data_IF_480275501480
#
_entry.id   IF_480275501480
#
_cell.length_a   1.000
_cell.length_b   1.000
_cell.length_c   1.000
_cell.angle_alpha   90.00
_cell.angle_beta   90.00
_cell.angle_gamma   90.00
#
_symmetry.space_group_name_H-M   'P 1'
#
loop_
_entity.id
_entity.type
_entity.pdbx_description
1 polymer ?
#
# COMPACT_ATOMS: atom_id res chain seq x y z
N UNK A 1 -7.39 46.37 24.70
CA UNK A 1 -6.47 45.44 25.29
C UNK A 1 -6.52 44.52 23.49
N UNK A 2 -5.30 45.50 22.52
CA UNK A 2 -5.14 45.16 21.55
C UNK A 2 -4.44 43.85 21.32
N UNK A 3 -5.35 42.84 20.06
CA UNK A 3 -4.63 41.66 19.84
C UNK A 3 -4.23 41.81 18.56
N UNK A 4 -2.90 41.70 18.18
CA UNK A 4 -1.88 41.62 17.26
C UNK A 4 -1.91 40.26 17.14
N UNK A 5 -2.51 39.61 15.81
CA UNK A 5 -2.32 38.46 15.01
C UNK A 5 -1.34 38.42 14.02
N UNK A 6 -0.15 37.54 14.48
CA UNK A 6 1.00 37.70 13.86
C UNK A 6 0.77 36.17 12.65
N UNK A 7 0.12 36.50 11.43
CA UNK A 7 0.36 35.29 10.47
C UNK A 7 1.73 35.13 9.94
N UNK A 8 2.00 33.33 10.16
CA UNK A 8 3.19 32.81 9.56
C UNK A 8 3.12 32.75 8.02
N UNK A 9 4.66 32.94 7.80
CA UNK A 9 4.65 32.64 6.50
C UNK A 9 4.41 31.63 5.91
N UNK A 10 3.85 31.46 4.90
CA UNK A 10 3.62 30.07 3.71
C UNK A 10 4.48 29.81 3.10
N UNK A 11 4.72 28.44 3.48
CA UNK A 11 6.34 27.88 2.95
C UNK A 11 5.90 27.67 1.84
N UNK A 12 6.55 27.91 0.91
CA UNK A 12 6.28 27.59 -0.43
C UNK A 12 7.02 26.09 -0.68
N UNK A 13 6.49 25.01 -0.84
CA UNK A 13 6.96 23.84 -1.32
C UNK A 13 7.44 23.93 -2.53
N UNK A 14 9.21 23.74 -2.84
CA UNK A 14 9.41 23.93 -3.66
C UNK A 14 9.42 22.51 -4.61
N UNK A 15 8.35 22.00 -5.39
CA UNK A 15 8.47 20.68 -6.16
C UNK A 15 9.59 20.61 -6.80
N UNK A 16 10.63 20.47 -7.10
CA UNK A 16 11.65 19.47 -7.78
C UNK A 16 11.11 18.27 -8.72
N UNK A 17 10.66 19.17 -10.29
CA UNK A 17 10.32 18.22 -11.20
C UNK A 17 11.54 17.37 -11.26
N UNK A 18 12.26 16.72 -10.97
CA UNK A 18 13.63 15.93 -11.93
C UNK A 18 12.82 15.28 -13.66
N UNK A 19 13.67 16.32 -14.05
CA UNK A 19 13.27 15.65 -15.56
C UNK A 19 13.40 14.75 -15.63
N UNK A 20 12.66 13.61 -16.33
CA UNK A 20 13.11 11.83 -16.19
C UNK A 20 13.49 12.10 -17.73
N UNK A 21 15.23 11.79 -18.14
CA UNK A 21 15.36 11.32 -19.03
C UNK A 21 16.66 10.09 -18.76
N UNK A 22 15.83 8.83 -18.14
CA UNK A 22 16.50 7.79 -17.85
C UNK A 22 16.47 6.70 -18.53
N UNK A 23 17.63 6.16 -19.20
CA UNK A 23 17.87 5.29 -19.97
C UNK A 23 17.12 3.98 -18.70
N UNK A 24 16.61 2.58 -19.78
CA UNK A 24 16.11 1.57 -19.05
C UNK A 24 17.37 1.22 -17.95
N UNK A 25 16.98 1.20 -16.63
CA UNK A 25 17.94 1.13 -15.78
C UNK A 25 17.63 -0.26 -15.31
N UNK A 26 18.97 -1.04 -15.64
CA UNK A 26 19.23 -2.38 -15.44
C UNK A 26 19.02 -2.63 -13.68
N UNK A 27 17.76 -3.44 -13.43
CA UNK A 27 17.09 -3.39 -12.07
C UNK A 27 18.42 -4.31 -11.60
N UNK A 28 18.89 -5.24 -12.48
CA UNK A 28 19.44 -6.44 -11.77
C UNK A 28 20.62 -6.31 -11.24
N UNK A 29 21.20 -5.07 -11.81
CA UNK A 29 22.44 -4.17 -11.25
C UNK A 29 22.77 -3.53 -10.00
N UNK A 30 21.77 -3.81 -9.90
CA UNK A 30 21.22 -2.79 -8.30
C UNK A 30 20.93 -3.98 -7.43
N UNK A 31 21.11 -4.81 -7.58
CA UNK A 31 20.76 -6.44 -6.66
C UNK A 31 22.23 -7.22 -6.23
N UNK A 32 22.64 -6.71 -5.20
CA UNK A 32 23.74 -7.22 -4.29
C UNK A 32 24.48 -8.51 -4.46
N UNK A 33 25.15 -8.92 -5.18
CA UNK A 33 25.33 -10.48 -5.31
C UNK A 33 25.39 -11.59 -4.15
N UNK A 34 25.72 -10.81 -3.22
CA UNK A 34 25.81 -11.81 -1.90
C UNK A 34 24.18 -11.26 -1.26
N UNK A 35 23.27 -11.78 -1.41
CA UNK A 35 22.37 -11.13 -0.75
C UNK A 35 21.80 -11.97 0.23
N UNK A 36 21.11 -11.06 1.44
CA UNK A 36 20.89 -11.92 2.97
C UNK A 36 19.94 -10.85 3.29
N UNK A 37 18.85 -11.50 3.81
CA UNK A 37 17.44 -11.17 4.56
C UNK A 37 17.79 -9.19 5.44
N UNK A 38 18.97 -9.14 6.04
CA UNK A 38 19.34 -8.25 6.71
C UNK A 38 19.68 -7.33 5.54
N UNK A 39 20.48 -7.15 4.55
CA UNK A 39 20.54 -6.20 3.60
C UNK A 39 19.07 -5.68 2.91
N UNK A 40 18.41 -6.89 2.62
CA UNK A 40 16.93 -6.47 2.00
C UNK A 40 16.70 -5.58 2.96
N UNK A 41 16.28 -6.31 4.17
CA UNK A 41 15.76 -5.15 5.43
C UNK A 41 16.31 -4.15 5.77
N UNK A 42 17.40 -3.80 5.46
CA UNK A 42 18.08 -2.66 5.52
C UNK A 42 18.11 -1.27 4.62
N UNK A 43 17.57 -1.94 3.20
CA UNK A 43 17.77 -1.35 1.88
C UNK A 43 15.95 -0.78 1.60
N UNK A 44 15.16 0.07 2.13
CA UNK A 44 13.83 0.28 1.29
C UNK A 44 13.08 0.01 0.05
N UNK A 45 14.56 0.25 -0.82
CA UNK A 45 14.19 -0.08 -2.29
C UNK A 45 14.72 -1.84 -2.40
N UNK A 46 15.34 -1.95 -2.10
CA UNK A 46 15.29 -3.75 -2.42
C UNK A 46 13.98 -4.92 -1.52
N UNK A 47 13.61 -3.78 -0.51
CA UNK A 47 12.64 -4.63 0.84
C UNK A 47 11.52 -4.42 -0.58
N UNK A 48 11.35 -3.30 -1.35
CA UNK A 48 9.98 -2.95 -1.86
C UNK A 48 9.77 -3.95 -3.00
N UNK A 49 11.27 -3.55 -3.99
CA UNK A 49 11.60 -4.84 -5.29
C UNK A 49 11.08 -6.28 -4.87
N UNK A 50 11.46 -6.76 -3.45
CA UNK A 50 11.20 -8.05 -3.09
C UNK A 50 9.69 -8.37 -2.85
N UNK A 51 8.83 -7.16 -2.73
CA UNK A 51 7.34 -7.22 -2.46
C UNK A 51 6.57 -7.27 -3.95
N UNK A 52 7.32 -6.48 -4.65
CA UNK A 52 6.56 -5.95 -5.54
C UNK A 52 6.37 -7.72 -6.48
N UNK A 53 7.97 -7.83 -6.35
CA UNK A 53 8.32 -9.73 -6.87
C UNK A 53 7.77 -10.53 -6.84
N UNK A 54 7.50 -10.83 -4.93
CA UNK A 54 6.46 -11.65 -4.87
C UNK A 54 5.29 -11.78 -4.92
N UNK A 55 4.34 -10.57 -5.26
CA UNK A 55 3.74 -10.28 -5.82
C UNK A 55 3.17 -10.60 -7.56
N UNK A 56 4.57 -10.15 -7.72
CA UNK A 56 4.10 -10.62 -9.20
C UNK A 56 4.01 -11.83 -9.78
N UNK A 57 4.98 -12.84 -9.17
CA UNK A 57 5.07 -14.18 -9.39
C UNK A 57 4.27 -15.02 -8.45
N UNK A 58 3.17 -14.26 -7.60
CA UNK A 58 1.93 -14.93 -7.09
C UNK A 58 1.06 -15.20 -8.36
N UNK A 59 1.15 -14.88 -9.42
CA UNK A 59 0.37 -14.63 -10.36
C UNK A 59 0.28 -15.94 -11.44
N UNK A 60 -0.68 -16.61 -11.99
CA UNK A 60 -0.25 -17.75 -12.69
C UNK A 60 0.71 -16.82 -14.06
N UNK A 61 1.62 -17.93 -15.25
CA UNK A 61 1.78 -17.66 -16.37
C UNK A 61 0.95 -17.26 -17.34
N UNK A 62 1.23 -16.31 -18.00
CA UNK A 62 0.10 -15.52 -19.16
C UNK A 62 -1.36 -14.71 -18.40
N UNK A 63 -1.10 -14.23 -16.80
CA UNK A 63 -2.18 -13.68 -16.07
C UNK A 63 -1.96 -12.31 -16.81
N UNK A 64 -3.26 -11.79 -17.51
CA UNK A 64 -3.32 -10.39 -17.35
C UNK A 64 -3.45 -9.27 -16.42
N UNK A 65 -2.52 -8.54 -16.22
CA UNK A 65 -2.08 -7.24 -15.01
C UNK A 65 -2.23 -6.18 -15.83
N UNK A 66 -3.22 -4.92 -15.12
CA UNK A 66 -3.55 -3.74 -15.34
C UNK A 66 -2.45 -2.79 -14.49
N UNK A 67 -1.91 -3.65 -13.61
CA UNK A 67 -1.11 -2.72 -12.81
C UNK A 67 0.53 -2.76 -13.02
N UNK A 68 1.37 -2.12 -13.12
CA UNK A 68 2.84 -2.02 -13.29
C UNK A 68 3.68 -1.75 -12.26
N UNK A 69 4.82 -2.20 -11.49
CA UNK A 69 5.75 -1.45 -10.64
C UNK A 69 5.97 -0.55 -10.91
N UNK A 70 6.67 0.68 -9.61
CA UNK A 70 6.85 1.84 -10.28
C UNK A 70 8.30 1.81 -11.11
N UNK A 71 9.03 1.00 -10.99
CA UNK A 71 10.57 -0.05 -11.41
C UNK A 71 10.26 0.04 -12.83
N UNK A 72 9.04 -0.27 -13.66
CA UNK A 72 9.25 -0.33 -14.57
C UNK A 72 9.51 0.81 -15.97
N UNK A 73 10.11 0.63 -16.33
CA UNK A 73 10.03 1.88 -17.63
C UNK A 73 8.57 2.32 -18.04
N UNK A 74 8.41 4.12 -17.90
CA UNK A 74 7.31 4.27 -18.65
C UNK A 74 6.80 3.35 -19.89
N UNK A 75 5.37 3.08 -19.94
CA UNK A 75 5.14 2.80 -21.03
C UNK A 75 4.76 3.48 -21.94
N UNK A 76 5.38 3.54 -23.05
CA UNK A 76 5.41 4.10 -24.51
C UNK A 76 4.00 4.58 -24.88
N UNK A 77 3.05 3.68 -24.83
CA UNK A 77 1.01 3.57 -24.73
C UNK A 77 0.63 3.83 -23.31
N UNK A 78 -0.47 4.54 -23.02
CA UNK A 78 -1.07 5.08 -22.11
C UNK A 78 -1.38 3.76 -21.67
N UNK A 79 -0.77 3.50 -20.29
CA UNK A 79 -1.06 3.01 -19.37
C UNK A 79 -2.38 2.07 -18.91
N UNK A 80 -3.38 2.72 -19.47
CA UNK A 80 -4.57 2.07 -19.26
C UNK A 80 -4.82 0.49 -20.24
N UNK A 81 -3.41 0.21 -21.26
CA UNK A 81 -3.52 -0.97 -21.60
C UNK A 81 -2.98 -2.01 -20.63
N UNK A 82 -4.04 -2.98 -20.08
CA UNK A 82 -3.21 -4.26 -19.45
C UNK A 82 -2.08 -5.18 -20.70
N UNK A 83 -1.18 -5.42 -19.51
CA UNK A 83 -0.52 -6.03 -20.19
C UNK A 83 0.07 -8.07 -19.45
N UNK A 84 0.22 -8.81 -20.34
CA UNK A 84 0.15 -10.20 -19.56
C UNK A 84 1.43 -10.23 -19.45
N UNK A 85 1.30 -11.06 -18.22
CA UNK A 85 2.71 -11.58 -17.35
C UNK A 85 3.16 -12.73 -18.06
N UNK A 86 4.43 -12.31 -18.34
CA UNK A 86 5.14 -13.96 -19.32
C UNK A 86 6.22 -13.74 -18.72
N UNK A 87 7.08 -15.10 -18.19
CA UNK A 87 8.25 -15.31 -18.02
C UNK A 87 9.48 -15.55 -18.82
N UNK A 88 10.58 -15.20 -18.65
CA UNK A 88 12.07 -15.35 -19.85
C UNK A 88 12.19 -17.13 -19.72
N UNK A 89 12.86 -17.32 -21.00
CA UNK A 89 13.04 -18.93 -21.51
C UNK A 89 13.33 -19.77 -20.35
N UNK A 90 14.40 -18.96 -19.74
CA UNK A 90 14.46 -20.01 -18.34
C UNK A 90 14.43 -20.15 -16.89
N UNK A 91 12.84 -19.20 -16.82
CA UNK A 91 12.12 -19.48 -15.51
C UNK A 91 11.14 -20.11 -15.74
N UNK A 92 10.62 -20.83 -14.82
CA UNK A 92 9.26 -21.93 -14.79
C UNK A 92 8.72 -20.99 -13.65
N UNK A 93 7.09 -21.47 -13.70
CA UNK A 93 6.19 -20.83 -12.74
C UNK A 93 6.32 -22.33 -12.07
N UNK A 94 6.24 -22.20 -10.23
CA UNK A 94 5.81 -23.27 -9.14
C UNK A 94 4.54 -23.23 -8.89
N UNK A 95 3.73 -24.30 -8.59
CA UNK A 95 2.66 -24.16 -7.53
C UNK A 95 3.26 -24.14 -6.51
N UNK A 96 3.14 -23.33 -5.13
CA UNK A 96 3.42 -23.60 -3.79
C UNK A 96 2.39 -24.09 -3.27
N UNK A 97 3.01 -24.90 -1.81
CA UNK A 97 1.79 -25.76 -1.12
C UNK A 97 1.08 -25.37 -0.80
N UNK A 98 0.14 -25.59 -1.01
CA UNK A 98 -1.80 -25.47 -0.76
C UNK A 98 -2.15 -25.19 0.67
N UNK A 99 -2.01 -24.04 1.42
CA UNK A 99 -3.09 -24.46 2.81
C UNK A 99 -4.82 -24.80 2.20
N UNK A 100 -5.29 -25.22 2.84
CA UNK A 100 -6.70 -25.09 2.68
C UNK A 100 -7.16 -24.21 3.22
N UNK A 101 -7.91 -23.52 2.08
CA UNK A 101 -8.79 -22.36 2.35
C UNK A 101 -8.17 -20.89 1.13
N UNK A 102 -6.87 -21.40 1.43
CA UNK A 102 -6.42 -20.30 0.23
C UNK A 102 -5.85 -20.55 -1.18
N UNK A 103 -6.34 -19.23 -1.62
CA UNK A 103 -6.17 -19.49 -3.48
C UNK A 103 -4.81 -20.27 -4.08
N UNK A 104 -4.75 -21.01 -4.70
CA UNK A 104 -3.99 -21.34 -5.62
C UNK A 104 -2.45 -20.58 -5.42
N UNK A 105 -1.40 -20.09 -4.94
CA UNK A 105 -0.79 -19.20 -4.96
C UNK A 105 0.46 -19.44 -5.97
N UNK A 106 1.28 -19.09 -6.64
CA UNK A 106 2.83 -19.48 -7.39
C UNK A 106 3.72 -19.02 -7.16
N UNK A 107 4.90 -18.95 -7.55
CA UNK A 107 6.21 -18.60 -7.07
C UNK A 107 7.10 -18.91 -9.01
N UNK A 108 8.24 -18.33 -8.98
CA UNK A 108 8.89 -18.52 -10.10
C UNK A 108 10.26 -18.82 -9.60
N UNK A 109 10.73 -19.87 -10.52
CA UNK A 109 12.00 -20.06 -10.40
C UNK A 109 12.89 -20.37 -11.07
N UNK A 110 14.10 -20.09 -10.94
CA UNK A 110 15.36 -20.77 -12.57
C UNK A 110 15.20 -22.26 -12.82
N UNK A 111 15.17 -22.74 -14.07
CA UNK A 111 15.06 -23.78 -14.75
C UNK A 111 16.21 -24.21 -14.51
N UNK A 112 15.98 -25.83 -13.76
CA UNK A 112 17.50 -26.47 -13.57
C UNK A 112 17.34 -27.06 -15.17
N UNK A 113 19.01 -26.92 -15.09
CA UNK A 113 19.76 -27.37 -16.78
C UNK A 113 20.24 -29.11 -16.65
N UNK A 114 19.81 -29.19 -15.57
CA UNK A 114 20.30 -30.89 -15.15
C UNK A 114 19.01 -31.68 -14.88
N UNK A 115 17.80 -31.19 -14.39
CA UNK A 115 16.30 -31.89 -14.76
C UNK A 115 16.20 -32.51 -15.94
N UNK A 116 16.91 -33.69 -16.89
CA UNK A 116 16.58 -34.00 -17.95
C UNK A 116 15.26 -35.38 -17.42
N UNK A 117 15.32 -35.77 -16.94
CA UNK A 117 14.31 -36.89 -16.17
C UNK A 117 12.73 -36.48 -15.61
N UNK A 118 12.37 -35.60 -15.24
CA UNK A 118 11.33 -35.21 -14.64
C UNK A 118 11.34 -33.54 -14.92
N UNK A 119 11.55 -33.14 -16.14
CA UNK A 119 11.48 -31.99 -16.98
C UNK A 119 10.15 -30.82 -17.15
N UNK A 120 10.27 -29.65 -16.18
CA UNK A 120 9.29 -28.53 -16.15
C UNK A 120 8.89 -28.69 -17.36
N UNK A 121 7.30 -28.83 -17.84
CA UNK A 121 7.13 -28.77 -19.29
C UNK A 121 7.72 -27.27 -19.87
N UNK A 122 7.43 -27.55 -21.48
CA UNK A 122 8.59 -26.67 -22.17
C UNK A 122 7.97 -25.45 -21.94
N UNK A 123 8.17 -24.41 -21.74
CA UNK A 123 7.61 -23.38 -21.51
C UNK A 123 6.61 -22.91 -22.67
N UNK A 124 5.05 -22.60 -22.27
CA UNK A 124 4.17 -22.71 -23.14
C UNK A 124 4.14 -21.33 -23.86
N UNK A 125 4.28 -20.15 -23.41
CA UNK A 125 4.43 -18.76 -24.31
C UNK A 125 5.65 -18.33 -24.71
N UNK A 126 6.72 -17.85 -23.71
CA UNK A 126 7.96 -17.02 -24.87
C UNK A 126 8.95 -18.29 -24.69
N UNK A 127 9.19 -19.06 -25.75
CA UNK A 127 10.26 -20.22 -25.83
C UNK A 127 11.62 -19.60 -25.91
N UNK A 128 11.65 -18.53 -26.22
CA UNK A 128 13.54 -17.90 -26.94
C UNK A 128 13.53 -16.55 -26.40
N UNK A 129 15.14 -16.43 -26.06
CA UNK A 129 15.43 -15.25 -25.72
C UNK A 129 15.08 -14.21 -27.35
N UNK A 130 15.01 -14.23 -27.87
CA UNK A 130 14.45 -13.73 -28.99
C UNK A 130 12.62 -12.58 -28.82
N UNK A 131 12.02 -14.06 -28.73
CA UNK A 131 11.10 -13.50 -28.32
C UNK A 131 10.44 -12.75 -26.87
N UNK A 132 11.52 -12.92 -26.26
CA UNK A 132 11.46 -12.48 -24.68
C UNK A 132 11.25 -11.40 -24.94
N UNK A 133 12.77 -11.06 -25.75
CA UNK A 133 13.02 -9.57 -25.81
C UNK A 133 12.04 -8.36 -26.91
N UNK A 134 11.66 -9.09 -27.84
CA UNK A 134 10.71 -8.55 -28.72
C UNK A 134 9.21 -8.15 -27.71
N UNK A 135 8.75 -9.12 -26.51
CA UNK A 135 7.72 -9.03 -25.59
C UNK A 135 8.14 -7.80 -24.84
N UNK A 136 8.91 -7.76 -24.27
CA UNK A 136 9.76 -6.34 -23.55
C UNK A 136 9.72 -5.34 -23.84
N UNK A 137 10.11 -4.96 -25.29
CA UNK A 137 10.31 -3.48 -26.46
C UNK A 137 8.92 -3.53 -26.65
N UNK A 138 7.71 -4.35 -26.70
CA UNK A 138 6.62 -4.21 -27.29
C UNK A 138 5.84 -3.97 -25.54
N UNK A 139 5.61 -4.35 -24.47
CA UNK A 139 4.76 -4.07 -22.77
C UNK A 139 6.04 -3.08 -22.24
N UNK A 140 7.32 -2.34 -22.71
CA UNK A 140 7.94 -1.93 -21.97
C UNK A 140 8.30 -2.78 -20.55
N UNK A 141 8.92 -3.78 -20.76
CA UNK A 141 9.10 -4.83 -19.33
C UNK A 141 10.59 -4.60 -19.49
N UNK A 142 11.21 -4.30 -17.92
CA UNK A 142 12.95 -4.46 -18.03
C UNK A 142 13.14 -5.73 -19.03
N UNK A 143 14.26 -5.67 -19.74
CA UNK A 143 14.60 -6.73 -20.29
C UNK A 143 15.17 -7.90 -19.12
N UNK A 144 16.10 -7.17 -17.76
CA UNK A 144 16.31 -8.69 -16.85
C UNK A 144 15.06 -8.74 -15.83
N UNK A 145 13.93 -8.01 -16.13
CA UNK A 145 13.03 -8.53 -15.64
C UNK A 145 12.44 -10.48 -15.29
N UNK A 146 12.71 -10.60 -13.58
CA UNK A 146 12.89 -12.08 -13.88
C UNK A 146 14.12 -12.83 -13.92
N UNK A 147 15.50 -11.97 -13.84
CA UNK A 147 16.51 -12.72 -13.84
C UNK A 147 17.38 -13.22 -12.20
N UNK A 148 18.31 -14.03 -12.71
CA UNK A 148 18.68 -14.84 -11.82
C UNK A 148 19.00 -13.71 -10.30
N UNK A 149 19.41 -12.34 -10.66
CA UNK A 149 19.17 -11.85 -8.97
C UNK A 149 18.11 -11.62 -8.41
N UNK A 150 17.20 -11.16 -9.40
CA UNK A 150 15.47 -10.95 -9.21
C UNK A 150 15.05 -12.64 -8.21
N UNK A 151 15.28 -13.67 -9.12
CA UNK A 151 14.75 -14.64 -8.43
C UNK A 151 15.53 -15.29 -7.13
N UNK A 152 16.73 -14.53 -7.08
CA UNK A 152 17.64 -14.75 -5.61
C UNK A 152 16.55 -14.24 -4.57
N UNK A 153 16.38 -13.18 -4.77
CA UNK A 153 15.35 -11.85 -4.10
C UNK A 153 14.30 -12.68 -4.06
N UNK A 154 13.35 -13.31 -4.48
CA UNK A 154 12.20 -14.17 -4.18
C UNK A 154 12.31 -15.07 -3.01
N UNK A 155 13.62 -16.28 -3.86
CA UNK A 155 13.81 -17.08 -3.02
C UNK A 155 14.37 -17.08 -1.60
N UNK A 156 15.08 -16.16 -1.22
CA UNK A 156 15.32 -15.12 0.18
C UNK A 156 13.94 -14.97 0.26
N UNK A 157 12.92 -14.80 0.21
CA UNK A 157 12.18 -14.79 1.01
C UNK A 157 11.33 -15.49 1.42
N UNK A 158 10.90 -16.46 0.64
CA UNK A 158 10.38 -17.46 1.03
C UNK A 158 10.87 -18.37 1.93
N UNK A 159 11.92 -18.72 2.21
CA UNK A 159 13.08 -19.27 3.40
C UNK A 159 12.81 -18.62 4.29
N UNK A 160 12.21 -17.32 5.03
CA UNK A 160 12.21 -16.73 5.44
C UNK A 160 10.26 -17.02 5.81
N UNK A 161 9.57 -17.94 5.51
CA UNK A 161 8.65 -18.58 5.22
C UNK A 161 7.50 -17.28 5.08
N UNK A 162 7.82 -16.79 3.93
CA UNK A 162 6.71 -15.38 3.21
C UNK A 162 6.51 -16.40 1.44
N UNK A 163 5.97 -17.23 2.12
CA UNK A 163 4.77 -18.47 1.16
C UNK A 163 4.08 -17.73 0.48
N UNK A 164 3.29 -17.29 1.23
CA UNK A 164 1.74 -16.23 1.06
C UNK A 164 2.56 -15.07 0.23
N UNK A 165 1.79 -14.57 -1.09
CA UNK A 165 2.18 -13.20 -1.39
C UNK A 165 1.42 -12.04 -0.18
N UNK A 166 2.02 -11.26 -0.04
CA UNK A 166 1.69 -10.43 1.55
C UNK A 166 0.26 -10.24 1.02
N UNK A 167 -0.70 -10.84 2.30
CA UNK A 167 -1.72 -10.54 2.02
C UNK A 167 -2.16 -8.95 2.09
N UNK A 168 -1.39 -7.90 1.17
CA UNK A 168 -1.39 -6.39 1.48
C UNK A 168 -3.13 -6.31 0.96
N UNK A 169 -3.72 -5.77 1.36
CA UNK A 169 -5.41 -4.70 0.56
C UNK A 169 -5.21 -4.73 -0.53
N UNK A 170 -5.89 -5.75 -1.52
CA UNK A 170 -6.07 -5.74 -2.75
C UNK A 170 -6.56 -4.00 -2.51
N UNK A 171 -5.42 -3.06 -3.82
CA UNK A 171 -5.65 -1.74 -4.17
C UNK A 171 -6.52 -1.15 -4.98
N UNK A 172 -7.85 -0.82 -4.93
CA UNK A 172 -8.50 -0.19 -6.35
C UNK A 172 -7.15 0.65 -7.25
N UNK A 173 -7.67 0.21 -8.64
CA UNK A 173 -6.34 1.05 -9.06
C UNK A 173 -7.40 2.79 -9.92
N UNK A 174 -5.99 3.33 -9.18
CA UNK A 174 -6.38 4.64 -9.56
C UNK A 174 -6.88 4.91 -11.13
N UNK A 175 -7.83 5.61 -12.21
CA UNK A 175 -7.91 5.91 -13.02
C UNK A 175 -6.88 7.44 -13.06
N UNK A 176 -6.48 7.28 -14.32
CA UNK A 176 -5.09 8.61 -14.69
C UNK A 176 -6.04 9.88 -14.45
N UNK A 177 -7.31 10.03 -14.92
CA UNK A 177 -7.91 11.06 -15.21
C UNK A 177 -8.96 11.68 -14.28
N UNK A 178 -9.67 10.65 -13.65
CA UNK A 178 -11.16 11.01 -12.71
C UNK A 178 -10.95 10.04 -11.52
N UNK A 179 -11.39 10.47 -10.85
CA UNK A 179 -11.62 10.20 -9.40
C UNK A 179 -13.13 9.17 -9.59
N UNK A 180 -13.03 8.20 -8.76
CA UNK A 180 -14.39 6.84 -9.06
C UNK A 180 -14.79 6.76 -7.95
N UNK A 181 -15.99 6.43 -7.48
CA UNK A 181 -16.42 5.37 -6.03
C UNK A 181 -16.33 3.97 -5.87
N UNK A 182 -16.13 3.68 -5.49
CA UNK A 182 -15.88 2.31 -4.49
C UNK A 182 -17.45 1.78 -4.04
N UNK A 183 -18.15 0.63 -5.08
CA UNK A 183 -19.08 0.09 -4.04
C UNK A 183 -18.78 -0.23 -2.50
N UNK A 184 -19.55 -0.53 -1.87
CA UNK A 184 -19.51 -0.33 -0.17
C UNK A 184 -19.35 -1.69 -0.18
N UNK A 185 -19.52 -2.86 -0.93
CA UNK A 185 -19.57 -4.12 -0.74
C UNK A 185 -17.57 -4.29 -0.47
N UNK A 186 -16.62 -3.29 -1.85
CA UNK A 186 -15.79 -3.15 -1.76
C UNK A 186 -14.27 -3.56 -0.34
N UNK A 187 -15.50 -2.64 0.48
CA UNK A 187 -14.88 -2.13 2.09
C UNK A 187 -13.96 -3.18 2.74
N UNK A 188 -14.67 -4.51 2.58
CA UNK A 188 -14.07 -5.57 3.33
C UNK A 188 -12.47 -5.60 3.07
N UNK A 189 -11.94 -5.49 1.71
CA UNK A 189 -10.89 -5.64 1.44
C UNK A 189 -10.01 -4.46 1.38
N UNK A 190 -10.49 -3.03 2.12
CA UNK A 190 -9.76 -1.99 2.24
C UNK A 190 -9.11 -1.96 4.06
N UNK A 191 -8.15 -0.67 4.23
CA UNK A 191 -8.43 -0.85 5.77
C UNK A 191 -9.43 -0.44 6.45
N UNK A 192 -9.12 -0.57 8.00
CA UNK A 192 -10.68 -0.43 8.75
C UNK A 192 -11.25 0.57 8.36
N UNK A 193 -10.36 1.99 8.79
CA UNK A 193 -11.40 3.03 8.25
C UNK A 193 -11.87 2.94 7.33
N UNK A 194 -11.94 2.48 5.91
CA UNK A 194 -12.76 2.25 4.79
C UNK A 194 -13.27 1.03 4.67
N UNK A 195 -13.13 0.43 5.63
CA UNK A 195 -14.11 -0.92 5.78
C UNK A 195 -15.59 -0.39 6.08
N UNK A 196 -15.87 0.45 7.07
CA UNK A 196 -17.09 0.89 7.51
C UNK A 196 -17.46 2.26 7.29
N UNK A 197 -17.54 2.96 6.24
CA UNK A 197 -18.05 3.97 5.94
C UNK A 197 -19.89 4.36 5.81
N UNK A 198 -20.38 5.46 6.67
CA UNK A 198 -21.51 5.30 7.27
C UNK A 198 -22.69 5.63 5.86
N UNK A 199 -23.85 5.30 6.07
CA UNK A 199 -24.85 5.68 5.56
C UNK A 199 -24.66 7.07 4.96
N UNK A 200 -24.40 7.58 3.31
CA UNK A 200 -24.55 8.56 2.74
C UNK A 200 -22.86 8.89 2.50
N UNK A 201 -22.17 8.55 3.00
CA UNK A 201 -20.60 8.27 2.85
C UNK A 201 -20.15 7.35 1.69
N UNK A 202 -19.13 8.01 0.84
CA UNK A 202 -18.65 6.55 -0.06
C UNK A 202 -16.78 6.89 0.01
N UNK A 203 -16.25 5.64 -0.38
CA UNK A 203 -14.66 6.05 -0.73
C UNK A 203 -15.04 6.00 -2.22
N UNK A 204 -13.91 7.40 -1.96
CA UNK A 204 -13.27 7.67 -3.87
C UNK A 204 -11.82 7.14 -4.00
N UNK A 205 -11.66 6.87 -4.40
CA UNK A 205 -10.19 6.77 -5.46
C UNK A 205 -10.02 7.94 -6.09
N UNK A 206 -8.98 8.63 -5.89
CA UNK A 206 -8.66 9.61 -6.45
C UNK A 206 -7.41 9.36 -7.79
N UNK A 207 -7.04 10.42 -8.67
CA UNK A 207 -5.86 9.80 -9.42
C UNK A 207 -4.71 9.12 -9.09
N UNK A 208 -4.28 10.14 -7.87
CA UNK A 208 -3.29 9.87 -7.20
C UNK A 208 -3.13 8.54 -6.70
N UNK A 209 -4.39 8.07 -6.83
CA UNK A 209 -4.38 6.63 -5.59
C UNK A 209 -5.25 6.78 -3.90
N UNK A 210 -4.57 7.95 -3.96
CA UNK A 210 -5.49 8.58 -2.85
C UNK A 210 -6.61 7.91 -2.52
N UNK A 211 -7.49 7.58 -1.29
CA UNK A 211 -8.34 6.79 -0.70
C UNK A 211 -8.96 7.96 0.16
N UNK A 212 -10.47 8.62 -0.54
CA UNK A 212 -11.32 9.74 0.40
C UNK A 212 -12.23 9.05 0.73
N UNK A 213 -13.28 9.59 2.15
CA UNK A 213 -14.02 9.07 2.44
C UNK A 213 -14.94 10.63 2.48
N UNK A 214 -15.28 10.41 1.26
CA UNK A 214 -16.65 11.92 0.55
C UNK A 214 -17.82 11.85 0.90
N UNK A 215 -18.68 12.79 1.61
CA UNK A 215 -20.09 12.41 1.49
C UNK A 215 -20.66 12.47 0.13
N UNK A 216 -21.72 12.03 -0.08
CA UNK A 216 -22.36 11.17 -1.26
C UNK A 216 -23.42 12.21 -1.56
N UNK A 217 -22.72 13.31 -2.99
CA UNK A 217 -23.53 14.46 -2.69
C UNK A 217 -24.18 14.01 -4.17
N UNK A 218 -25.34 13.64 -4.67
CA UNK A 218 -25.64 13.27 -6.08
C UNK A 218 -25.23 12.17 -6.39
N UNK A 219 -25.53 11.86 -7.64
CA UNK A 219 -25.78 10.77 -8.68
C UNK A 219 -24.30 10.53 -9.36
N UNK A 220 -23.45 10.36 -8.54
CA UNK A 220 -21.80 10.00 -9.15
C UNK A 220 -22.27 8.61 -9.03
N UNK A 221 -23.01 8.45 -10.66
CA UNK A 221 -22.80 6.77 -10.96
C UNK A 221 -21.54 6.16 -10.74
N UNK A 222 -21.60 5.09 -10.16
CA UNK A 222 -20.69 4.67 -9.56
C UNK A 222 -20.13 3.89 -10.81
N UNK A 223 -18.57 3.90 -11.38
CA UNK A 223 -17.89 3.29 -12.59
C UNK A 223 -18.35 1.84 -12.27
N UNK A 224 -18.95 1.25 -13.13
CA UNK A 224 -19.34 0.03 -13.66
C UNK A 224 -17.77 -0.74 -13.81
N UNK A 225 -17.37 -1.58 -12.78
CA UNK A 225 -16.02 -2.50 -12.93
C UNK A 225 -14.82 -1.92 -12.05
N UNK A 226 -14.65 -1.88 -11.30
CA UNK A 226 -14.04 -1.74 -10.30
C UNK A 226 -12.86 -2.50 -10.46
N UNK A 227 -11.15 -1.69 -11.00
CA UNK A 227 -10.29 -2.64 -10.69
C UNK A 227 -9.33 -2.85 -9.95
N UNK A 228 -9.35 -3.97 -8.87
CA UNK A 228 -8.52 -4.25 -7.97
C UNK A 228 -7.14 -4.57 -8.56
N UNK A 229 -5.92 -3.79 -8.07
CA UNK A 229 -4.57 -4.45 -8.37
C UNK A 229 -4.06 -4.17 -7.05
N UNK A 230 -2.61 -5.05 -7.24
CA UNK A 230 -1.89 -5.40 -6.14
C UNK A 230 -0.53 -4.25 -6.44
N UNK A 231 -1.08 -3.05 -6.51
CA UNK A 231 -0.93 -1.62 -6.29
C UNK A 231 0.14 -1.93 -5.57
N UNK A 232 1.19 -1.14 -5.76
CA UNK A 232 2.53 -0.79 -4.61
C UNK A 232 1.71 0.52 -4.56
N UNK A 233 1.81 0.78 -2.52
CA UNK A 233 1.31 2.17 -2.57
C UNK A 233 2.18 3.04 -2.94
N UNK A 234 1.13 3.91 -4.01
CA UNK A 234 1.73 4.94 -4.41
C UNK A 234 1.89 5.65 -2.69
N UNK A 235 2.74 6.85 -2.45
CA UNK A 235 2.80 7.89 -0.95
C UNK A 235 1.84 8.15 0.04
N UNK A 236 0.74 8.81 -1.07
CA UNK A 236 -0.63 8.65 -0.73
C UNK A 236 -1.75 7.65 -0.56
N UNK A 237 -1.87 6.46 -1.26
CA UNK A 237 -2.03 5.01 -0.83
C UNK A 237 -1.58 4.71 0.51
N UNK A 238 -0.77 4.70 0.77
CA UNK A 238 0.31 4.52 2.24
C UNK A 238 -0.38 5.58 3.26
N UNK A 239 -0.14 6.43 3.31
CA UNK A 239 -0.60 7.83 3.62
C UNK A 239 -1.99 7.12 4.06
N UNK A 240 -2.83 7.59 3.13
CA UNK A 240 -4.16 6.87 3.42
C UNK A 240 -4.37 5.63 3.78
N UNK A 241 -3.40 4.67 3.78
CA UNK A 241 -3.53 3.79 4.62
C UNK A 241 -3.21 3.47 5.99
N UNK A 242 -3.08 4.03 6.32
CA UNK A 242 -1.89 4.21 7.88
C UNK A 242 -3.31 4.95 8.39
N UNK A 243 -2.84 3.68 9.98
CA UNK A 243 -3.63 3.49 11.10
C UNK A 243 -3.68 4.61 11.61
N UNK A 244 -4.65 5.54 12.34
CA UNK A 244 -4.39 6.74 13.18
C UNK A 244 -3.86 6.20 13.92
N UNK A 245 -2.55 6.65 14.59
CA UNK A 245 -1.78 6.49 15.96
C UNK A 245 -2.00 7.85 16.74
N UNK A 246 -3.52 7.47 17.34
CA UNK A 246 -4.05 7.57 18.31
C UNK A 246 -2.89 8.30 19.73
N UNK A 247 -1.89 9.11 20.07
CA UNK A 247 -1.82 9.54 21.23
C UNK A 247 -2.42 10.20 22.23
N UNK A 248 -2.54 9.10 22.59
CA UNK A 248 -3.59 9.27 23.72
C UNK A 248 -2.27 9.74 25.01
N UNK A 249 -2.50 11.19 24.90
CA UNK A 249 -1.81 11.66 26.50
C UNK A 249 -2.88 11.62 27.83
N UNK A 250 -2.28 10.89 28.53
CA UNK A 250 -2.87 10.77 29.99
C UNK A 250 -2.84 12.04 30.55
N UNK A 251 -3.56 12.96 30.48
CA UNK A 251 -3.07 14.23 31.43
C UNK A 251 -3.24 13.74 32.93
N UNK A 252 -4.19 12.86 33.29
CA UNK A 252 -4.24 13.00 34.67
C UNK A 252 -3.28 11.66 35.40
N UNK A 253 -1.98 11.21 35.28
CA UNK A 253 -1.52 11.18 36.29
C UNK A 253 -0.97 11.99 37.38
N UNK A 254 -2.22 12.79 37.85
CA UNK A 254 -1.69 13.35 38.99
C UNK A 254 -1.37 12.68 40.42
N UNK A 255 -0.19 12.25 40.45
CA UNK A 255 0.22 12.78 41.85
C UNK A 255 -0.55 12.07 42.92
N UNK A 256 -0.42 10.88 42.91
CA UNK A 256 -0.21 10.11 44.57
C UNK A 256 0.86 10.30 45.26
N UNK A 257 1.39 10.81 45.30
CA UNK A 257 0.96 10.99 46.86
C UNK A 257 2.63 10.89 47.72
N UNK A 258 3.43 11.83 47.46
CA UNK A 258 4.54 11.92 48.44
C UNK A 258 4.36 12.80 49.57
N UNK A 259 3.31 12.71 50.76
CA UNK A 259 3.25 13.16 51.79
C UNK A 259 4.23 12.39 53.14
N UNK A 260 5.61 12.60 53.07
CA UNK A 260 5.95 11.78 53.89
C UNK A 260 5.44 12.01 55.30
N UNK A 261 5.17 10.29 56.15
CA UNK A 261 4.84 10.64 57.34
C UNK A 261 5.07 9.17 57.84
N UNK A 262 6.81 9.29 58.54
CA UNK A 262 6.63 7.98 58.98
C UNK A 262 6.04 7.43 60.12
N UNK A 263 5.85 6.23 60.27
CA UNK A 263 5.08 5.38 61.34
C UNK A 263 5.53 4.07 61.08
N UNK A 264 6.03 3.67 62.13
CA UNK A 264 6.41 1.83 62.18
C UNK A 264 4.65 1.55 63.06
N UNK A 265 4.27 0.86 62.39
CA UNK A 265 3.13 0.08 63.18
C UNK A 265 2.25 -0.55 62.77
N UNK A 266 2.43 -2.02 63.37
CA UNK A 266 1.36 -2.71 63.20
C UNK A 266 0.06 -3.19 62.08
N UNK A 267 -0.08 -4.13 61.15
CA UNK A 267 -0.77 -5.19 61.30
C UNK A 267 -2.34 -5.06 62.21
N UNK A 268 -3.36 -5.34 61.05
CA UNK A 268 -4.55 -5.54 61.70
C UNK A 268 -5.23 -5.98 60.39
N UNK A 269 -5.81 -7.45 60.13
CA UNK A 269 -6.45 -7.76 59.64
C UNK A 269 -8.18 -7.07 59.89
N UNK A 270 -8.78 -6.58 58.78
CA UNK A 270 -9.95 -6.16 58.83
C UNK A 270 -10.84 -6.34 57.11
N UNK A 271 -11.44 -7.51 57.00
CA UNK A 271 -12.12 -7.28 56.08
C UNK A 271 -13.58 -5.52 56.26
N UNK A 272 -13.72 -5.29 55.27
CA UNK A 272 -14.91 -4.93 54.86
C UNK A 272 -14.68 -4.84 53.44
N UNK A 273 -16.00 -5.38 53.07
CA UNK A 273 -16.91 -5.57 52.01
C UNK A 273 -17.33 -4.01 51.71
N UNK A 274 -17.33 -3.29 50.57
CA UNK A 274 -17.27 -2.76 49.68
C UNK A 274 -18.19 -2.08 48.64
N UNK A 275 -19.07 -1.59 48.40
CA UNK A 275 -19.79 -1.87 46.87
C UNK A 275 -18.31 -0.94 45.91
N UNK A 276 -18.97 -2.04 44.82
CA UNK A 276 -18.15 -2.07 43.42
C UNK A 276 -18.64 -0.20 42.55
N UNK A 277 -18.45 1.04 42.74
CA UNK A 277 -18.17 1.93 42.18
C UNK A 277 -17.90 1.93 41.14
N UNK A 278 -18.48 1.46 39.97
CA UNK A 278 -18.12 1.47 38.32
C UNK A 278 -17.71 2.99 38.00
N UNK A 279 -16.19 3.26 37.78
CA UNK A 279 -15.91 4.71 37.79
C UNK A 279 -15.70 4.75 36.07
N UNK A 280 -16.85 5.00 35.51
CA UNK A 280 -16.79 6.01 34.30
C UNK A 280 -15.91 6.92 34.59
N UNK A 281 -15.06 6.05 33.19
CA UNK A 281 -14.07 6.94 32.90
C UNK A 281 -14.74 7.87 31.73
N UNK A 282 -15.18 8.55 31.65
CA UNK A 282 -15.61 9.65 30.71
C UNK A 282 -14.71 10.07 29.85
N UNK A 283 -14.19 9.69 28.47
CA UNK A 283 -13.24 9.46 27.93
C UNK A 283 -14.08 11.12 26.78
N UNK A 284 -13.34 12.21 27.20
CA UNK A 284 -13.23 13.14 26.48
C UNK A 284 -12.46 13.03 24.86
N UNK A 285 -13.11 12.73 24.01
CA UNK A 285 -12.99 12.73 22.23
C UNK A 285 -12.42 14.22 22.18
N UNK A 286 -11.29 14.93 21.89
CA UNK A 286 -10.75 16.21 21.31
C UNK A 286 -10.72 16.08 20.15
N UNK A 287 -12.03 16.01 19.21
CA UNK A 287 -11.92 16.30 18.48
C UNK A 287 -10.41 17.15 17.49
N UNK A 288 -9.55 17.54 16.20
CA UNK A 288 -9.37 18.72 16.21
C UNK A 288 -9.93 19.40 15.10
N UNK A 289 -10.02 20.96 16.10
CA UNK A 289 -10.87 21.68 15.14
C UNK A 289 -11.16 21.97 14.04
N UNK A 290 -12.37 21.82 13.54
CA UNK A 290 -13.00 22.23 12.19
C UNK A 290 -12.41 23.73 12.28
N UNK A 291 -11.63 23.91 11.29
CA UNK A 291 -11.68 25.37 10.51
C UNK A 291 -12.77 25.71 10.20
N UNK A 292 -13.39 26.67 10.54
CA UNK A 292 -14.68 27.43 10.22
C UNK A 292 -14.44 28.27 8.92
N UNK A 293 -14.75 27.89 8.20
CA UNK A 293 -14.42 28.69 6.57
C UNK A 293 -15.68 29.52 6.49
N UNK A 294 -15.44 31.05 6.40
CA UNK A 294 -15.08 32.34 5.88
C UNK A 294 -16.32 32.02 4.67
N UNK A 295 -17.70 32.18 5.05
CA UNK A 295 -17.94 32.71 3.75
C UNK A 295 -18.14 33.97 3.56
N UNK A 296 -17.39 33.88 2.13
CA UNK A 296 -17.26 35.09 1.42
C UNK A 296 -18.73 35.78 0.56
N UNK A 297 -18.71 37.14 0.68
CA UNK A 297 -19.78 37.89 0.23
C UNK A 297 -20.04 37.94 -1.22
N UNK A 298 -21.33 37.67 -1.52
CA UNK A 298 -21.94 37.43 -2.73
C UNK A 298 -21.88 38.77 -3.45
N UNK A 299 -21.10 38.93 -4.41
CA UNK A 299 -20.51 39.87 -5.55
C UNK A 299 -22.19 40.16 -6.22
N UNK A 300 -22.92 41.40 -5.99
CA UNK A 300 -24.08 41.41 -7.00
C UNK A 300 -23.38 41.94 -8.21
N UNK A 301 -23.28 41.47 -8.82
CA UNK A 301 -23.03 42.17 -10.55
C UNK A 301 -24.51 42.63 -10.75
N UNK A 302 -24.96 43.91 -10.99
CA UNK A 302 -25.89 44.32 -11.84
C UNK A 302 -25.85 44.23 -12.96
N UNK A 303 -26.76 44.05 -13.91
CA UNK A 303 -26.37 43.88 -15.74
C UNK A 303 -27.37 45.24 -15.90
N UNK A 304 -27.19 46.34 -16.02
CA UNK A 304 -28.25 47.57 -16.71
C UNK A 304 -27.21 48.19 -17.97
N UNK A 305 -28.16 48.09 -18.83
CA UNK A 305 -27.72 48.80 -19.91
C UNK A 305 -27.43 47.90 -21.46
#
# INVERSE_FOLDING_TARGET
MKLSIRLAPSTTTTTTTIAATTKPTNISALIPPHLTQPLVDASPFLKRLQQDLLILTSFPDNASLHWRPTWFPPSPTPTSTPWTLHNPPNVTTLRLPNTPHVPHAHTRAMRSPSSSSSSPPPQQYIKTWRHWTRYCALYAIPTDFLSPAMIALIQLAQQQGATEPPTWPLYPEPLPETPYVLPSASGKSLARKFERVDEGWCVVVRPSGALEVVEREGSIEGVRGVRWSHVPWSREQEESCRGFRLRLRFWNCWVLGDDGVGGKGRKREREEEGDGEERRVKMRVVSPGRGEGKMSPLVDEGYDS
#
